data_IF_544009246215
#
_entry.id   IF_544009246215
#
_cell.length_a   1.000
_cell.length_b   1.000
_cell.length_c   1.000
_cell.angle_alpha   90.00
_cell.angle_beta   90.00
_cell.angle_gamma   90.00
#
_symmetry.space_group_name_H-M   'P 1'
#
loop_
_entity.id
_entity.type
_entity.pdbx_description
1 polymer ?
#
# COMPACT_ATOMS: atom_id res chain seq x y z
N UNK A 1 0.96 -2.17 7.06
CA UNK A 1 1.48 -1.21 7.66
C UNK A 1 3.29 -1.30 7.63
N UNK A 2 3.73 -2.76 7.13
CA UNK A 2 5.14 -2.45 7.10
C UNK A 2 5.50 -1.95 5.41
N UNK A 3 4.45 -2.06 4.74
CA UNK A 3 4.73 -1.08 3.50
C UNK A 3 4.66 0.08 3.34
N UNK A 4 3.50 0.65 4.00
CA UNK A 4 3.39 2.07 4.27
C UNK A 4 5.02 2.61 5.15
N UNK A 5 5.80 2.06 6.05
CA UNK A 5 7.19 2.22 6.91
C UNK A 5 8.05 2.01 5.80
N UNK A 6 7.94 0.83 5.14
CA UNK A 6 9.28 0.38 3.91
C UNK A 6 9.11 1.64 3.34
N UNK A 7 7.79 2.47 2.71
CA UNK A 7 7.56 3.56 1.68
C UNK A 7 8.30 5.08 2.23
N UNK A 8 7.84 4.99 3.64
CA UNK A 8 8.62 6.36 4.06
C UNK A 8 9.75 6.19 4.31
N UNK A 9 10.50 4.69 5.04
CA UNK A 9 12.08 4.74 5.19
C UNK A 9 12.78 5.29 3.62
N UNK A 10 11.85 4.13 2.58
CA UNK A 10 13.26 4.52 1.44
C UNK A 10 12.68 5.67 0.10
N UNK A 11 11.82 6.40 0.69
CA UNK A 11 11.17 7.47 0.21
C UNK A 11 10.88 7.00 -2.11
N UNK A 12 10.68 5.59 -2.27
CA UNK A 12 10.94 5.25 -3.11
C UNK A 12 9.90 4.26 -3.66
N UNK A 13 8.58 3.80 -4.79
CA UNK A 13 7.88 2.91 -4.40
C UNK A 13 8.50 1.75 -4.66
N UNK A 14 9.32 1.83 -5.80
CA UNK A 14 10.07 0.36 -6.74
C UNK A 14 11.13 0.13 -6.00
N UNK A 15 11.52 0.80 -5.20
CA UNK A 15 12.66 0.20 -3.72
C UNK A 15 11.80 -0.58 -2.85
N UNK A 16 10.82 -0.06 -2.21
CA UNK A 16 9.74 -0.18 -1.28
C UNK A 16 8.83 -1.62 -1.86
N UNK A 17 8.46 -1.88 -3.22
CA UNK A 17 8.26 -3.35 -3.86
C UNK A 17 9.05 -4.32 -3.74
N UNK A 18 10.45 -4.39 -4.46
CA UNK A 18 11.40 -4.86 -4.34
C UNK A 18 11.96 -5.29 -3.80
N UNK A 19 11.89 -4.51 -2.44
CA UNK A 19 12.55 -4.80 -0.76
C UNK A 19 11.27 -5.12 0.13
N UNK A 20 10.16 -4.72 0.40
CA UNK A 20 9.33 -5.08 1.20
C UNK A 20 8.46 -6.11 1.23
N UNK A 21 8.39 -6.39 -0.04
CA UNK A 21 7.57 -7.39 -0.85
C UNK A 21 8.19 -8.78 -0.79
N UNK A 22 9.18 -9.13 -1.14
CA UNK A 22 9.86 -10.59 -0.28
C UNK A 22 9.23 -10.62 1.19
N UNK A 23 10.46 -9.63 1.95
CA UNK A 23 9.75 -9.54 3.03
C UNK A 23 8.46 -10.30 3.67
N UNK A 24 7.22 -9.35 3.25
CA UNK A 24 6.18 -9.68 3.28
C UNK A 24 5.69 -11.86 2.75
N UNK A 25 6.00 -12.15 1.87
CA UNK A 25 6.19 -12.96 1.29
C UNK A 25 6.69 -14.11 2.20
N UNK A 26 7.75 -13.72 2.90
CA UNK A 26 9.00 -14.37 3.73
C UNK A 26 7.95 -15.10 4.78
N UNK A 27 7.33 -13.93 5.59
CA UNK A 27 6.64 -14.08 6.71
C UNK A 27 5.22 -14.76 6.78
N UNK A 28 5.00 -14.69 5.48
CA UNK A 28 3.83 -15.44 5.14
C UNK A 28 3.76 -17.19 5.06
N UNK A 29 4.93 -17.16 4.15
CA UNK A 29 5.34 -18.44 4.12
C UNK A 29 6.24 -19.06 5.89
N UNK A 30 6.47 -18.55 6.72
CA UNK A 30 6.83 -19.08 7.55
C UNK A 30 6.03 -19.24 8.67
N UNK A 31 4.84 -18.40 8.58
CA UNK A 31 3.90 -18.46 10.02
C UNK A 31 2.84 -18.64 9.26
N UNK A 32 2.02 -18.96 8.11
CA UNK A 32 0.73 -19.70 7.74
C UNK A 32 0.63 -20.90 7.38
N UNK A 33 -0.27 -21.73 7.33
CA UNK A 33 -0.20 -22.99 6.56
C UNK A 33 -1.55 -22.59 6.42
N UNK A 34 -2.09 -23.53 5.21
CA UNK A 34 -3.44 -24.15 4.21
C UNK A 34 -3.33 -24.37 3.15
N UNK A 35 -4.35 -24.87 2.25
CA UNK A 35 -4.84 -25.07 1.01
C UNK A 35 -3.90 -24.57 0.18
N UNK A 36 -3.12 -24.78 -0.77
CA UNK A 36 -2.58 -24.21 -1.71
C UNK A 36 -3.12 -23.16 -2.41
N UNK A 37 -4.31 -23.11 -2.85
CA UNK A 37 -5.28 -22.24 -3.30
C UNK A 37 -5.36 -21.19 -2.25
N UNK A 38 -5.84 -21.39 -0.80
CA UNK A 38 -5.84 -20.47 0.43
C UNK A 38 -4.53 -19.44 0.05
N UNK A 39 -3.37 -19.94 -0.01
CA UNK A 39 -2.14 -19.56 0.49
C UNK A 39 -1.76 -18.64 -0.96
N UNK A 40 -2.31 -19.28 -2.23
CA UNK A 40 -2.24 -18.60 -3.19
C UNK A 40 -2.49 -16.96 -3.34
N UNK A 41 -4.18 -17.09 -2.85
CA UNK A 41 -4.87 -15.88 -2.52
C UNK A 41 -4.88 -15.09 -1.64
N UNK A 42 -3.92 -15.63 -0.20
CA UNK A 42 -3.30 -14.79 0.48
C UNK A 42 -2.11 -14.06 0.38
N UNK A 43 -1.67 -14.99 -0.61
CA UNK A 43 -0.34 -13.90 -1.56
C UNK A 43 -0.88 -13.01 -2.24
N UNK A 44 -1.50 -12.96 -2.92
CA UNK A 44 -2.12 -12.00 -3.70
C UNK A 44 -2.89 -10.93 -3.53
N UNK A 45 -3.55 -11.26 -1.99
CA UNK A 45 -3.85 -10.23 -1.33
C UNK A 45 -3.54 -9.19 -0.87
N UNK A 46 -2.21 -10.07 -0.18
CA UNK A 46 -0.78 -9.07 0.54
C UNK A 46 -0.14 -8.24 -0.32
N UNK A 47 0.33 -9.11 -2.04
CA UNK A 47 0.68 -8.15 -2.88
C UNK A 47 -0.27 -7.10 -3.49
N UNK A 48 -1.76 -7.40 -3.66
CA UNK A 48 -2.39 -6.02 -3.89
C UNK A 48 -2.46 -4.99 -3.19
N UNK A 49 -2.54 -5.00 -1.77
CA UNK A 49 -2.77 -4.40 -0.38
C UNK A 49 -1.25 -3.84 -0.56
N UNK A 50 -0.42 -4.50 -0.42
CA UNK A 50 0.94 -3.81 -0.51
C UNK A 50 1.23 -2.78 -1.50
N UNK A 51 1.03 -2.69 -2.91
CA UNK A 51 1.29 -2.11 -3.84
C UNK A 51 0.36 -0.98 -3.77
N UNK A 52 -0.73 -1.61 -3.68
CA UNK A 52 -1.92 0.43 -3.30
C UNK A 52 -1.47 1.05 -2.12
N UNK A 53 -0.82 0.03 -1.07
CA UNK A 53 -0.65 1.03 -0.14
C UNK A 53 0.97 2.29 -0.42
N UNK A 54 1.34 1.27 -1.01
CA UNK A 54 2.70 1.79 -1.79
C UNK A 54 2.54 2.94 -2.72
N UNK A 55 1.54 3.29 -3.40
CA UNK A 55 1.37 3.83 -4.94
C UNK A 55 0.46 4.78 -4.15
N UNK A 56 -0.46 4.92 -3.42
CA UNK A 56 -1.45 5.81 -2.57
C UNK A 56 -0.53 6.42 -1.40
N UNK A 57 0.08 5.96 -0.44
CA UNK A 57 1.18 6.38 0.55
C UNK A 57 2.03 7.36 0.36
N UNK A 58 2.52 6.56 -0.86
CA UNK A 58 3.80 7.59 -1.09
C UNK A 58 3.30 9.17 -1.86
N UNK A 59 2.53 9.40 -2.25
CA UNK A 59 1.75 10.43 -2.28
C UNK A 59 1.51 11.34 -1.34
N UNK A 60 1.40 10.82 0.20
CA UNK A 60 1.12 10.71 1.47
C UNK A 60 2.29 11.35 2.25
N UNK A 61 3.64 11.21 1.50
CA UNK A 61 4.77 11.39 2.58
C UNK A 61 5.52 12.28 1.92
N UNK A 62 5.56 13.38 2.56
CA UNK A 62 6.64 14.79 2.35
C UNK A 62 7.71 14.77 1.87
N UNK A 63 8.84 13.78 1.92
CA UNK A 63 9.94 13.84 1.50
C UNK A 63 10.02 12.80 0.26
N UNK A 64 8.82 12.50 -0.13
CA UNK A 64 8.86 10.87 -1.33
C UNK A 64 9.24 12.01 -2.86
N UNK A 65 9.87 10.99 -3.41
CA UNK A 65 10.39 11.32 -4.95
C UNK A 65 9.33 11.69 -5.64
N UNK A 66 8.34 11.11 -5.42
CA UNK A 66 6.86 11.85 -6.45
C UNK A 66 6.54 13.45 -6.32
N UNK A 67 6.50 13.49 -5.02
CA UNK A 67 5.93 14.92 -4.30
C UNK A 67 6.67 16.08 -5.08
N UNK A 68 8.09 15.38 -5.49
CA UNK A 68 9.42 16.20 -5.41
C UNK A 68 9.02 16.50 -7.13
N UNK A 69 8.97 15.51 -7.87
CA UNK A 69 8.61 15.25 -9.31
C UNK A 69 7.60 15.95 -9.65
N UNK A 70 6.26 15.70 -8.97
CA UNK A 70 5.10 16.86 -9.45
C UNK A 70 5.12 18.61 -9.11
N UNK A 71 6.03 18.61 -7.78
CA UNK A 71 6.11 19.78 -7.71
C UNK A 71 7.01 20.46 -9.35
N UNK A 72 8.21 19.63 -9.37
CA UNK A 72 8.76 20.35 -10.19
C UNK A 72 8.28 20.55 -11.90
N UNK A 73 7.27 19.59 -12.05
CA UNK A 73 6.60 19.16 -13.14
C UNK A 73 5.97 21.01 -13.23
N UNK A 74 5.24 20.55 -11.95
CA UNK A 74 4.14 22.07 -11.82
C UNK A 74 4.57 23.68 -12.08
N UNK A 75 5.82 23.72 -11.24
CA UNK A 75 6.75 24.97 -11.34
C UNK A 75 7.31 24.59 -12.79
N UNK A 76 7.59 24.19 -14.00
CA UNK A 76 7.70 24.43 -15.52
C UNK A 76 6.58 24.64 -15.85
N UNK A 77 5.47 24.05 -15.73
CA UNK A 77 4.10 24.64 -16.48
C UNK A 77 3.78 26.01 -15.95
N UNK A 78 3.66 26.32 -14.61
CA UNK A 78 2.83 26.96 -13.65
C UNK A 78 4.38 27.76 -12.99
N UNK A 79 5.13 28.70 -13.58
CA UNK A 79 6.39 29.11 -12.73
C UNK A 79 6.07 30.37 -11.80
N UNK A 80 4.65 30.94 -11.91
CA UNK A 80 3.97 31.76 -11.07
C UNK A 80 3.53 31.31 -9.92
N UNK A 81 3.29 29.98 -9.96
CA UNK A 81 2.44 29.24 -8.65
C UNK A 81 3.59 28.08 -8.37
N UNK A 82 4.26 28.23 -6.81
CA UNK A 82 5.12 27.17 -6.08
C UNK A 82 4.26 26.74 -5.39
N UNK A 83 4.13 25.50 -5.88
CA UNK A 83 3.52 24.18 -4.88
C UNK A 83 4.35 23.50 -3.87
N UNK A 84 4.02 23.93 -2.52
CA UNK A 84 4.61 22.89 -1.83
C UNK A 84 4.03 21.34 -1.60
N UNK A 85 4.97 20.75 -0.99
CA UNK A 85 4.20 18.79 -0.59
C UNK A 85 3.34 19.57 -0.09
N UNK A 86 3.21 20.19 1.07
CA UNK A 86 1.88 20.44 2.00
C UNK A 86 0.75 20.29 1.09
N UNK A 87 1.07 21.19 0.35
CA UNK A 87 -0.43 21.85 -0.26
C UNK A 87 -0.59 20.74 -0.92
N UNK A 88 0.22 19.99 -1.95
CA UNK A 88 -0.23 18.91 -2.38
C UNK A 88 -1.12 17.80 -1.71
N UNK A 89 0.20 17.06 -0.62
CA UNK A 89 -0.31 16.62 0.39
C UNK A 89 -2.00 16.73 0.73
N UNK A 90 -2.25 17.83 1.25
CA UNK A 90 -3.48 18.61 1.71
C UNK A 90 -4.31 18.25 0.67
N UNK A 91 -4.44 18.43 -0.52
CA UNK A 91 -5.76 18.40 -1.36
C UNK A 91 -6.18 17.22 -2.13
N UNK A 92 -5.12 16.11 -1.69
CA UNK A 92 -4.71 14.82 -2.52
C UNK A 92 -5.45 13.99 -2.17
N UNK A 93 -7.41 13.97 -1.83
CA UNK A 93 -8.34 13.66 -1.05
C UNK A 93 -8.29 11.77 -1.36
N UNK A 94 -7.98 11.86 -3.04
CA UNK A 94 -7.90 10.50 -3.40
C UNK A 94 -6.59 9.21 -2.63
N UNK A 95 -5.77 10.06 -2.88
CA UNK A 95 -4.81 9.11 -1.64
C UNK A 95 -4.85 9.38 -0.14
N UNK A 96 -5.74 10.08 0.23
CA UNK A 96 -6.05 10.13 1.31
C UNK A 96 -7.44 8.85 1.79
N UNK A 97 -8.17 8.48 0.75
CA UNK A 97 -9.41 8.28 0.63
C UNK A 97 -9.23 6.10 0.56
N UNK A 98 -8.35 6.29 -0.54
CA UNK A 98 -7.49 4.80 -0.64
C UNK A 98 -7.08 4.26 0.72
N UNK A 99 -5.66 4.85 1.39
CA UNK A 99 -5.11 5.04 2.09
C UNK A 99 -5.82 4.63 3.43
N UNK A 100 -6.72 5.33 3.94
CA UNK A 100 -7.56 4.94 5.11
C UNK A 100 -8.60 3.64 4.71
N UNK A 101 -9.23 3.54 3.36
CA UNK A 101 -9.67 2.45 2.62
C UNK A 101 -9.07 0.98 3.00
N UNK A 102 -8.02 1.17 2.49
CA UNK A 102 -7.20 -0.01 2.67
C UNK A 102 -6.55 -0.21 4.20
N UNK A 103 -6.52 0.59 4.48
CA UNK A 103 -6.11 0.43 6.29
C UNK A 103 -7.01 -0.23 6.89
N UNK A 104 -8.54 0.37 6.94
CA UNK A 104 -9.56 -0.18 7.54
C UNK A 104 -9.76 -1.33 6.63
N UNK A 105 -9.43 -1.73 6.00
CA UNK A 105 -10.06 -3.20 5.08
C UNK A 105 -9.11 -3.89 5.79
N UNK A 106 -7.79 -3.82 5.89
CA UNK A 106 -7.11 -4.64 6.39
C UNK A 106 -6.81 -5.00 8.21
N UNK A 107 -6.95 -3.49 8.53
CA UNK A 107 -7.17 -3.52 10.15
C UNK A 107 -8.39 -4.94 11.28
N UNK A 108 -8.95 -4.17 10.20
CA UNK A 108 -10.70 -4.50 10.49
C UNK A 108 -11.53 -5.41 9.72
N UNK A 109 -10.54 -6.08 8.82
CA UNK A 109 -11.28 -7.01 7.88
C UNK A 109 -12.28 -7.07 7.35
N UNK A 110 -13.11 -5.64 7.29
CA UNK A 110 -14.25 -5.46 6.36
C UNK A 110 -14.08 -5.90 4.68
N UNK A 111 -13.31 -6.00 4.43
CA UNK A 111 -13.32 -6.76 2.89
C UNK A 111 -13.78 -8.39 3.09
N UNK A 112 -13.75 -8.93 4.44
CA UNK A 112 -14.34 -10.38 4.42
C UNK A 112 -15.74 -10.06 5.08
N UNK A 113 -16.20 -8.99 4.53
CA UNK A 113 -18.12 -8.53 5.61
C UNK A 113 -18.84 -8.62 3.89
N UNK A 114 -18.13 -7.73 2.70
CA UNK A 114 -18.87 -8.03 1.62
C UNK A 114 -18.17 -9.15 0.37
N UNK A 115 -18.32 -10.22 0.70
CA UNK A 115 -18.19 -11.45 -0.66
C UNK A 115 -19.17 -11.15 -1.75
N UNK A 116 -19.96 -10.19 -1.75
CA UNK A 116 -20.55 -9.74 -2.69
C UNK A 116 -20.05 -9.03 -3.92
N UNK A 117 -19.44 -7.99 -3.39
CA UNK A 117 -18.54 -7.50 -4.22
C UNK A 117 -17.44 -7.61 -5.42
N UNK A 118 -17.45 -9.26 -5.38
CA UNK A 118 -16.18 -9.39 -6.33
C UNK A 118 -14.57 -9.37 -5.59
N UNK A 119 -15.14 -9.46 -3.86
CA UNK A 119 -13.57 -9.38 -3.41
C UNK A 119 -13.39 -11.21 -3.10
N UNK A 120 -12.94 -11.76 -3.61
CA UNK A 120 -12.75 -13.07 -3.43
C UNK A 120 -12.55 -13.56 -1.81
N UNK A 121 -13.11 -14.50 -1.38
CA UNK A 121 -13.75 -15.11 -0.55
C UNK A 121 -12.48 -15.52 0.84
N UNK A 122 -12.40 -15.08 1.60
CA UNK A 122 -11.23 -14.93 2.33
C UNK A 122 -10.47 -16.12 2.66
N UNK A 123 -9.23 -16.24 2.65
CA UNK A 123 -8.93 -17.43 2.23
C UNK A 123 -8.69 -18.31 4.00
N UNK A 124 -8.83 -19.57 4.01
CA UNK A 124 -8.81 -20.34 5.39
C UNK A 124 -7.20 -20.77 5.39
N UNK A 125 -7.08 -19.77 5.88
CA UNK A 125 -5.67 -20.25 6.81
C UNK A 125 -5.52 -20.14 8.10
N UNK A 126 -4.31 -20.55 8.71
CA UNK A 126 -4.05 -20.56 9.86
C UNK A 126 -2.82 -20.31 10.08
N UNK A 127 -2.58 -19.89 11.08
CA UNK A 127 -1.18 -19.75 11.94
C UNK A 127 -0.40 -20.86 12.56
N UNK A 128 0.73 -21.06 12.06
CA UNK A 128 1.80 -22.46 12.14
C UNK A 128 2.09 -22.17 13.51
N UNK A 129 1.53 -23.82 14.32
CA UNK A 129 2.10 -23.79 15.47
C UNK A 129 3.45 -23.66 16.00
N UNK A 130 3.81 -23.29 16.56
CA UNK A 130 5.50 -23.05 16.70
C UNK A 130 5.14 -24.49 18.15
#
# INVERSE_FOLDING_TARGET
>A
IISLLGNAALADEMAQIVTVGPIIRDITEENVEGDEKDLYSLKLRNATFSSALGIFGSQLIPWHVYLSFFIGIAGTVYPLYQFSQTQIIKYNFMAHISVITILLFTLFGIDRIFPKFGIASEPKVKLKKK
#
